data_IF_916729321228
#
_entry.id   IF_916729321228
#
_cell.length_a   1.000
_cell.length_b   1.000
_cell.length_c   1.000
_cell.angle_alpha   90.00
_cell.angle_beta   90.00
_cell.angle_gamma   90.00
#
_symmetry.space_group_name_H-M   'P 1'
#
loop_
_entity.id
_entity.type
_entity.pdbx_description
1 polymer ?
#
# COMPACT_ATOMS: atom_id res chain seq x y z
N UNK A 1 7.42 20.49 -25.58
CA UNK A 1 7.10 19.04 -24.98
C UNK A 1 7.09 18.26 -24.33
N UNK A 2 6.05 17.89 -23.28
CA UNK A 2 6.76 17.18 -22.28
C UNK A 2 6.65 15.77 -23.06
N UNK A 3 8.05 15.48 -22.53
CA UNK A 3 8.53 13.77 -22.34
C UNK A 3 7.36 12.70 -22.05
N UNK A 4 7.17 12.23 -23.13
CA UNK A 4 6.42 11.05 -22.94
C UNK A 4 7.15 10.00 -22.23
N UNK A 5 6.79 9.88 -20.94
CA UNK A 5 7.05 8.58 -20.21
C UNK A 5 7.15 7.36 -20.38
N UNK A 6 8.37 6.57 -20.70
CA UNK A 6 8.01 5.49 -21.17
C UNK A 6 8.75 4.34 -21.07
N UNK A 7 7.58 3.68 -20.26
CA UNK A 7 8.42 2.67 -19.46
C UNK A 7 7.15 2.36 -17.82
N UNK A 8 7.45 0.93 -17.48
CA UNK A 8 6.54 0.51 -16.25
C UNK A 8 7.12 1.36 -15.38
N UNK A 9 8.35 1.30 -14.84
CA UNK A 9 8.54 2.29 -13.73
C UNK A 9 8.55 3.68 -13.49
N UNK A 10 8.59 4.65 -14.66
CA UNK A 10 8.32 5.88 -15.07
C UNK A 10 6.53 6.37 -15.04
N UNK A 11 5.89 5.17 -15.17
CA UNK A 11 4.68 5.53 -15.00
C UNK A 11 3.92 4.79 -13.79
N UNK A 12 4.67 4.15 -12.67
CA UNK A 12 4.53 3.51 -11.29
C UNK A 12 4.74 4.64 -10.34
N UNK A 13 5.58 5.85 -11.15
CA UNK A 13 6.28 6.80 -10.32
C UNK A 13 5.18 8.06 -10.19
N UNK A 14 5.07 7.93 -11.10
CA UNK A 14 3.63 9.07 -11.96
C UNK A 14 2.47 8.88 -10.98
N UNK A 15 1.95 7.29 -10.97
CA UNK A 15 1.02 6.75 -10.68
C UNK A 15 0.82 7.09 -9.16
N UNK A 16 2.00 6.60 -8.23
CA UNK A 16 2.35 6.97 -7.42
C UNK A 16 3.00 8.45 -6.81
N UNK A 17 2.88 8.85 -7.34
CA UNK A 17 3.27 10.46 -6.96
C UNK A 17 1.38 11.41 -6.01
N UNK A 18 2.22 11.64 -4.98
CA UNK A 18 0.98 12.17 -4.51
C UNK A 18 0.47 14.01 -4.62
N UNK A 19 -0.59 14.20 -4.70
CA UNK A 19 -0.72 15.21 -5.25
C UNK A 19 -0.68 16.63 -3.81
N UNK A 20 -1.11 17.71 -3.77
CA UNK A 20 -0.60 18.82 -2.77
C UNK A 20 -1.73 18.48 -1.57
N UNK A 21 -2.86 18.02 -2.25
CA UNK A 21 -3.73 18.07 -1.11
C UNK A 21 -3.82 16.73 -0.37
N UNK A 22 -3.40 15.24 -0.91
CA UNK A 22 -2.65 14.54 0.18
C UNK A 22 -2.00 14.51 0.61
N UNK A 23 -1.05 14.81 0.30
CA UNK A 23 0.51 15.95 0.85
C UNK A 23 0.07 16.71 2.03
N UNK A 24 -0.93 17.30 2.07
CA UNK A 24 -1.07 18.32 3.49
C UNK A 24 -2.14 17.26 4.42
N UNK A 25 -2.91 16.74 4.00
CA UNK A 25 -3.75 15.92 4.79
C UNK A 25 -2.98 14.86 5.49
N UNK A 26 -2.21 14.07 4.90
CA UNK A 26 -0.90 13.63 5.71
C UNK A 26 -0.30 14.24 6.28
N UNK A 27 0.23 15.00 6.60
CA UNK A 27 0.51 16.52 7.50
C UNK A 27 -0.62 15.51 8.71
N UNK A 28 -1.54 15.95 8.75
CA UNK A 28 -2.33 16.03 9.51
C UNK A 28 -2.75 14.35 10.46
N UNK A 29 -2.38 13.48 9.79
CA UNK A 29 -2.49 12.21 9.80
C UNK A 29 -1.88 11.83 11.48
N UNK A 30 -2.86 11.30 12.10
CA UNK A 30 -2.80 10.86 13.69
C UNK A 30 -2.03 9.99 14.12
N UNK A 31 -1.30 9.36 13.21
CA UNK A 31 0.07 7.93 13.38
C UNK A 31 -0.12 7.01 12.36
N UNK A 32 0.36 5.61 12.35
CA UNK A 32 0.45 4.58 11.52
C UNK A 32 -0.72 4.73 10.53
N UNK A 33 0.17 4.44 9.35
CA UNK A 33 -1.23 3.87 8.29
C UNK A 33 -0.45 2.04 7.75
N UNK A 34 -2.46 1.63 7.98
CA UNK A 34 -2.43 0.35 7.35
C UNK A 34 -2.68 0.11 5.83
N UNK A 35 -1.96 -0.67 5.00
CA UNK A 35 -2.85 -0.56 3.47
C UNK A 35 -3.15 -2.24 4.00
N UNK A 36 -4.40 -2.97 4.01
CA UNK A 36 -4.94 -4.32 3.85
C UNK A 36 -5.05 -4.30 2.91
N UNK A 37 -4.13 -5.45 2.25
CA UNK A 37 -4.04 -6.05 0.92
C UNK A 37 -3.18 -5.40 0.16
N UNK A 38 -2.07 -4.76 0.16
CA UNK A 38 -0.71 -4.15 -0.18
C UNK A 38 -0.23 -4.95 -1.16
N UNK A 39 -0.48 -6.43 -1.33
CA UNK A 39 0.48 -6.94 -2.64
C UNK A 39 -0.48 -7.10 -3.89
N UNK A 40 -1.50 -6.30 -3.97
CA UNK A 40 -2.65 -6.46 -5.16
C UNK A 40 -1.94 -5.61 -5.89
N UNK A 41 -2.47 -5.58 -7.39
CA UNK A 41 -1.89 -4.23 -8.36
C UNK A 41 -2.44 -3.33 -8.29
N UNK A 42 -2.90 -2.64 -7.31
CA UNK A 42 -3.39 -1.48 -6.98
C UNK A 42 -2.70 -1.19 -5.69
N UNK A 43 -2.67 -2.15 -4.70
CA UNK A 43 -1.40 -1.87 -3.42
C UNK A 43 -0.61 -1.40 -3.31
N UNK A 44 0.52 -2.26 -3.74
CA UNK A 44 1.71 -1.57 -3.79
C UNK A 44 1.75 -0.06 -4.20
N UNK A 45 1.16 0.44 -5.24
CA UNK A 45 1.03 1.67 -5.57
C UNK A 45 0.51 2.95 -4.72
N UNK A 46 -0.40 2.53 -4.08
CA UNK A 46 -0.99 3.47 -2.59
C UNK A 46 -0.15 2.97 -1.18
N UNK A 47 0.96 2.25 -1.43
CA UNK A 47 1.28 2.17 -0.27
C UNK A 47 2.46 2.99 -0.52
N UNK A 48 3.07 3.09 -1.78
CA UNK A 48 4.33 4.10 -2.12
C UNK A 48 3.76 5.49 -2.18
N UNK A 49 2.46 5.15 -2.69
CA UNK A 49 1.58 6.96 -2.71
C UNK A 49 1.28 7.44 -1.25
N UNK A 50 1.04 6.81 -0.46
CA UNK A 50 0.84 7.03 0.85
C UNK A 50 2.07 7.23 2.22
N UNK A 51 3.55 6.41 1.80
CA UNK A 51 4.82 7.01 2.12
C UNK A 51 5.64 8.30 1.55
N UNK A 52 5.40 8.12 0.20
CA UNK A 52 5.74 9.52 -0.61
C UNK A 52 4.79 10.73 -0.16
N UNK A 53 3.92 10.86 0.44
CA UNK A 53 2.90 11.85 0.80
C UNK A 53 3.48 11.94 2.11
N UNK A 54 3.59 11.33 3.23
CA UNK A 54 4.38 11.65 4.40
C UNK A 54 5.76 11.92 4.56
N UNK A 55 6.39 11.59 3.25
CA UNK A 55 7.59 12.02 3.17
C UNK A 55 7.85 13.44 2.82
N UNK A 56 6.53 13.68 1.81
CA UNK A 56 6.63 15.64 1.10
C UNK A 56 5.83 16.10 2.69
N UNK A 57 5.29 15.63 3.08
CA UNK A 57 4.58 16.24 4.43
C UNK A 57 5.92 16.54 5.71
N UNK A 58 7.29 16.05 5.62
CA UNK A 58 7.86 15.67 7.10
C UNK A 58 7.48 14.78 7.96
N UNK A 59 6.79 13.88 7.43
CA UNK A 59 6.09 13.21 8.78
C UNK A 59 7.23 11.43 8.69
N UNK A 60 8.62 11.32 9.16
CA UNK A 60 9.08 10.60 8.97
C UNK A 60 8.87 9.53 10.67
N UNK A 61 8.35 10.13 11.53
CA UNK A 61 7.75 9.94 12.45
C UNK A 61 6.73 8.59 12.27
N UNK A 62 5.64 8.48 11.59
CA UNK A 62 4.91 7.59 11.37
C UNK A 62 4.88 6.77 10.33
N UNK A 63 4.86 5.61 10.74
CA UNK A 63 4.97 4.30 9.69
C UNK A 63 3.82 4.42 8.70
N UNK A 64 4.60 3.51 7.32
CA UNK A 64 3.66 2.78 6.32
C UNK A 64 3.79 1.35 6.42
N UNK A 65 2.35 0.62 6.98
CA UNK A 65 2.39 -0.57 6.92
C UNK A 65 1.62 -1.56 5.98
N UNK A 66 2.39 -2.37 4.77
CA UNK A 66 1.83 -2.77 3.74
C UNK A 66 1.60 -4.62 4.44
N UNK A 67 0.30 -4.98 4.35
CA UNK A 67 -0.08 -6.02 4.96
C UNK A 67 -0.15 -6.70 3.57
N UNK A 68 0.01 -8.20 3.00
CA UNK A 68 -0.42 -9.06 2.55
C UNK A 68 0.26 -10.27 2.60
N UNK A 69 -0.29 -11.54 1.72
CA UNK A 69 0.77 -12.55 1.73
C UNK A 69 2.08 -12.92 1.27
N UNK A 70 1.83 -11.38 0.34
CA UNK A 70 3.37 -11.29 -0.42
C UNK A 70 4.05 -12.76 -1.24
N UNK A 71 3.08 -13.12 -2.14
CA UNK A 71 3.45 -13.92 -3.26
C UNK A 71 4.34 -13.62 -4.67
N UNK A 72 4.50 -12.41 -4.65
CA UNK A 72 5.27 -11.78 -5.18
C UNK A 72 6.46 -11.02 -4.18
N UNK A 73 7.63 -11.77 -4.04
CA UNK A 73 8.66 -10.65 -3.37
C UNK A 73 9.46 -9.65 -4.14
N UNK A 74 9.23 -9.25 -5.27
CA UNK A 74 9.67 -8.23 -6.34
C UNK A 74 9.53 -6.90 -5.79
N UNK A 75 7.77 -7.03 -5.91
CA UNK A 75 6.72 -6.63 -5.00
C UNK A 75 7.04 -5.86 -3.59
N UNK A 76 7.37 -6.80 -2.94
CA UNK A 76 7.50 -6.66 -1.50
C UNK A 76 8.83 -5.85 -1.22
N UNK A 77 10.12 -6.38 -2.02
CA UNK A 77 11.33 -5.63 -1.98
C UNK A 77 11.25 -4.05 -2.65
N UNK A 78 10.33 -3.85 -3.51
CA UNK A 78 10.24 -2.53 -3.94
C UNK A 78 9.50 -1.54 -2.81
N UNK A 79 8.72 -2.15 -2.21
CA UNK A 79 8.11 -1.23 -1.48
C UNK A 79 8.99 -1.00 0.41
N UNK A 80 9.74 -1.92 0.30
CA UNK A 80 10.67 -2.03 1.72
C UNK A 80 11.70 -1.04 1.09
N UNK A 81 12.27 -0.84 -0.03
CA UNK A 81 13.67 0.11 -0.48
C UNK A 81 12.72 1.67 -0.24
N UNK A 82 11.98 1.76 -0.66
CA UNK A 82 10.80 3.07 -0.40
C UNK A 82 10.64 3.51 1.13
N UNK A 83 11.01 2.75 1.89
CA UNK A 83 10.73 3.06 3.57
C UNK A 83 9.57 2.44 3.95
N UNK A 84 8.68 1.61 2.91
CA UNK A 84 7.50 0.69 3.93
C UNK A 84 7.88 -0.44 4.39
N UNK A 85 7.03 -0.28 5.35
CA UNK A 85 6.81 -1.59 6.38
C UNK A 85 6.35 -2.78 5.64
N UNK A 86 6.47 -3.88 5.59
CA UNK A 86 5.80 -4.85 4.84
C UNK A 86 5.42 -5.98 5.80
N UNK A 87 4.35 -6.75 6.22
CA UNK A 87 4.04 -7.45 7.10
C UNK A 87 3.16 -8.60 6.61
N UNK A 88 3.75 -9.60 6.48
CA UNK A 88 3.23 -11.06 6.48
C UNK A 88 2.07 -11.17 7.13
N UNK A 89 0.82 -11.67 5.96
CA UNK A 89 -0.49 -12.04 7.14
C UNK A 89 -1.78 -12.55 5.67
N UNK A 90 -2.41 -13.28 6.37
CA UNK A 90 -3.48 -14.01 5.88
C UNK A 90 -4.49 -13.08 6.18
N UNK A 91 -5.19 -12.28 5.55
CA UNK A 91 -6.72 -11.57 5.84
C UNK A 91 -7.19 -12.38 5.95
N UNK A 92 -7.48 -13.56 5.80
CA UNK A 92 -8.65 -14.72 5.78
C UNK A 92 -8.37 -15.42 7.11
N UNK A 93 -7.57 -15.42 7.86
CA UNK A 93 -7.21 -15.86 9.40
C UNK A 93 -7.45 -14.84 10.23
N UNK A 94 -8.32 -15.11 11.18
CA UNK A 94 -8.45 -13.65 12.38
C UNK A 94 -7.73 -13.61 13.40
N UNK A 95 -6.75 -15.02 13.82
CA UNK A 95 -5.67 -14.90 14.24
C UNK A 95 -4.45 -14.14 14.08
N UNK A 96 -3.99 -13.95 12.18
CA UNK A 96 -3.40 -13.31 11.68
C UNK A 96 -3.81 -11.90 11.97
N UNK A 97 -4.70 -11.34 11.97
CA UNK A 97 -5.48 -10.05 11.91
C UNK A 97 -5.15 -9.37 13.52
N UNK A 98 -5.71 -10.47 14.40
CA UNK A 98 -5.68 -10.02 15.31
C UNK A 98 -3.72 -9.77 16.07
N UNK A 99 -3.29 -10.29 15.57
CA UNK A 99 -1.48 -9.97 15.33
C UNK A 99 -1.35 -8.63 15.07
N UNK A 100 -1.69 -8.00 13.94
CA UNK A 100 -1.41 -7.14 12.97
C UNK A 100 -0.82 -5.75 14.58
N UNK A 101 0.00 -4.90 13.63
CA UNK A 101 0.07 -3.49 14.62
C UNK A 101 -0.70 -2.47 14.25
N UNK A 102 -1.02 -1.90 15.66
CA UNK A 102 -1.79 -1.06 16.00
C UNK A 102 -1.54 0.25 14.37
N UNK A 103 -2.57 0.60 13.60
CA UNK A 103 -2.23 2.05 12.82
C UNK A 103 -3.59 2.97 13.57
N UNK A 104 -3.75 3.94 13.18
CA UNK A 104 -4.62 5.35 13.14
C UNK A 104 -5.12 4.73 11.87
N UNK A 105 -4.84 5.05 10.78
CA UNK A 105 -5.44 4.92 10.08
C UNK A 105 -5.04 3.50 8.71
N UNK A 106 -6.51 3.26 8.36
CA UNK A 106 -6.83 2.18 7.62
C UNK A 106 -7.13 2.42 6.56
N UNK A 107 -6.36 1.61 5.25
CA UNK A 107 -7.14 1.44 4.11
C UNK A 107 -7.11 0.54 3.68
N UNK A 108 -7.84 -0.06 3.38
CA UNK A 108 -8.62 -1.75 3.09
C UNK A 108 -8.90 -1.96 1.55
N UNK A 109 -7.98 -2.77 0.65
CA UNK A 109 -7.70 -2.85 -0.25
C UNK A 109 -7.94 -4.21 -0.75
N UNK A 110 -8.78 -5.39 0.31
CA UNK A 110 -8.51 -6.68 0.08
C UNK A 110 -10.05 -6.97 -0.60
N UNK A 111 -9.50 -7.60 -1.51
CA UNK A 111 -11.10 -8.16 -2.55
C UNK A 111 -10.75 -9.08 -3.44
N UNK A 112 -11.54 -10.11 -3.92
CA UNK A 112 -11.28 -10.84 -5.11
C UNK A 112 -11.96 -9.96 -6.15
N UNK A 113 -11.21 -9.46 -7.64
CA UNK A 113 -12.17 -8.74 -8.53
C UNK A 113 -12.10 -9.90 -9.69
N UNK A 114 -11.11 -10.32 -9.69
CA UNK A 114 -10.71 -11.31 -11.03
C UNK A 114 -11.08 -13.24 -10.93
N UNK A 115 -11.96 -14.10 -11.58
CA UNK A 115 -11.47 -15.75 -11.01
C UNK A 115 -12.58 -16.10 -9.67
N UNK A 116 -13.09 -15.34 -9.33
CA UNK A 116 -13.75 -15.54 -8.39
C UNK A 116 -15.31 -17.07 -8.88
N UNK A 117 -15.06 -16.50 -10.23
CA UNK A 117 -16.02 -17.69 -11.24
C UNK A 117 -15.57 -19.64 -10.67
N UNK A 118 -14.01 -19.45 -9.92
CA UNK A 118 -13.51 -21.07 -9.64
C UNK A 118 -12.98 -21.07 -9.08
N UNK A 119 -13.42 -19.53 -8.02
CA UNK A 119 -12.96 -19.66 -6.34
C UNK A 119 -13.97 -18.95 -5.69
N UNK A 120 -15.26 -19.01 -6.07
CA UNK A 120 -16.42 -17.81 -4.97
C UNK A 120 -15.99 -17.69 -3.66
N UNK A 121 -15.37 -18.94 -2.76
CA UNK A 121 -14.77 -18.48 -1.32
C UNK A 121 -13.90 -17.39 -1.26
N UNK A 122 -13.66 -16.61 -2.42
CA UNK A 122 -13.06 -15.70 -2.28
C UNK A 122 -13.70 -14.37 -2.59
N UNK A 123 -14.60 -14.42 -2.53
CA UNK A 123 -15.50 -13.30 -2.60
C UNK A 123 -15.87 -12.57 -1.86
N UNK A 124 -15.64 -13.52 -0.72
CA UNK A 124 -16.55 -13.07 0.26
C UNK A 124 -15.59 -13.63 1.68
#
# INVERSE_FOLDING_TARGET
MKEIRSGVPDLEEELGRPGPALVAEAADWPGDVVVLGAGGKTGAGIASMARRALDAAGRDDIQVLAVSRWTDARGRAGLEKLGVRTVVADLSDPAAVDALPDAAVVIHLVGAKFGTASAPEQAW
#
